data_IF_292812638009
#
_entry.id   IF_292812638009
#
_cell.length_a   1.000
_cell.length_b   1.000
_cell.length_c   1.000
_cell.angle_alpha   90.00
_cell.angle_beta   90.00
_cell.angle_gamma   90.00
#
_symmetry.space_group_name_H-M   'P 1'
#
loop_
_entity.id
_entity.type
_entity.pdbx_description
1 polymer ?
#
# COMPACT_ATOMS: atom_id res chain seq x y z
N UNK A 1 5.77 17.60 -8.86
CA UNK A 1 6.84 17.38 -7.92
C UNK A 1 7.85 16.28 -8.17
N UNK A 2 9.02 16.59 -7.86
CA UNK A 2 10.11 15.88 -8.16
C UNK A 2 9.90 14.51 -7.12
N UNK A 3 9.80 13.29 -7.57
CA UNK A 3 10.47 12.14 -7.16
C UNK A 3 11.54 11.53 -6.89
N UNK A 4 12.81 11.99 -6.11
CA UNK A 4 14.13 11.53 -6.12
C UNK A 4 14.19 9.92 -6.61
N UNK A 5 14.30 9.55 -7.10
CA UNK A 5 15.17 8.17 -7.48
C UNK A 5 15.89 7.33 -6.17
N UNK A 6 15.15 6.19 -5.71
CA UNK A 6 14.37 5.05 -5.18
C UNK A 6 13.94 5.45 -3.45
N UNK A 7 13.15 7.17 -3.53
CA UNK A 7 12.65 7.50 -2.35
C UNK A 7 11.40 6.32 -2.00
N UNK A 8 11.40 6.73 -0.62
CA UNK A 8 10.38 5.99 0.08
C UNK A 8 9.40 6.93 0.44
N UNK A 9 8.20 6.81 -0.46
CA UNK A 9 7.20 8.09 0.17
C UNK A 9 5.87 7.54 0.92
N UNK A 10 5.79 7.76 2.34
CA UNK A 10 5.02 7.30 3.34
C UNK A 10 3.72 8.28 3.75
N UNK A 11 2.68 7.71 3.04
CA UNK A 11 1.51 8.06 3.21
C UNK A 11 0.46 7.46 4.66
N UNK A 12 0.12 8.43 5.55
CA UNK A 12 -0.57 7.79 5.87
C UNK A 12 -2.12 8.30 5.94
N UNK A 13 -2.78 9.21 5.18
CA UNK A 13 -3.96 8.71 4.94
C UNK A 13 -4.06 8.90 3.19
N UNK A 14 -4.23 7.89 2.57
CA UNK A 14 -4.36 7.55 1.11
C UNK A 14 -6.06 7.91 0.39
N UNK A 15 -5.36 8.78 -0.41
CA UNK A 15 -6.77 9.06 -1.73
C UNK A 15 -6.45 7.83 -2.82
N UNK A 16 -6.80 6.54 -3.03
CA UNK A 16 -6.11 5.17 -3.41
C UNK A 16 -6.71 5.52 -5.01
N UNK A 17 -6.96 6.61 -5.85
CA UNK A 17 -6.84 6.92 -6.95
C UNK A 17 -6.57 5.96 -7.66
N UNK A 18 -7.40 5.31 -8.86
CA UNK A 18 -5.99 4.31 -9.90
C UNK A 18 -5.09 5.19 -10.69
N UNK A 19 -5.70 6.31 -11.37
CA UNK A 19 -4.89 7.18 -12.14
C UNK A 19 -3.22 7.56 -10.77
N UNK A 20 -3.35 7.77 -9.75
CA UNK A 20 -2.57 8.53 -9.28
C UNK A 20 -1.50 7.74 -8.76
N UNK A 21 -2.04 6.29 -8.51
CA UNK A 21 -1.24 4.71 -7.96
C UNK A 21 -0.67 4.91 -9.23
N UNK A 22 -0.91 5.23 -10.73
CA UNK A 22 -0.56 4.63 -11.93
C UNK A 22 0.95 5.65 -12.28
N UNK A 23 0.45 6.65 -12.01
CA UNK A 23 1.47 7.98 -11.73
C UNK A 23 2.36 8.02 -10.71
N UNK A 24 2.21 7.18 -9.97
CA UNK A 24 3.00 7.23 -8.61
C UNK A 24 4.77 5.38 -9.12
N UNK A 25 3.67 4.98 -9.42
CA UNK A 25 4.85 3.81 -10.19
C UNK A 25 4.87 4.01 -11.41
N UNK A 26 4.53 4.34 -11.90
CA UNK A 26 4.93 4.95 -13.71
C UNK A 26 6.19 5.71 -13.48
N UNK A 27 6.30 6.47 -12.27
CA UNK A 27 7.71 7.59 -11.93
C UNK A 27 8.71 7.11 -11.05
N UNK A 28 8.82 5.41 -10.80
CA UNK A 28 9.40 4.64 -9.99
C UNK A 28 9.08 5.25 -8.43
N UNK A 29 7.87 5.92 -7.88
CA UNK A 29 8.04 6.11 -6.58
C UNK A 29 7.52 4.88 -6.15
N UNK A 30 8.27 5.12 -4.78
CA UNK A 30 7.97 3.44 -3.62
C UNK A 30 6.64 3.95 -2.66
N UNK A 31 5.73 3.39 -2.59
CA UNK A 31 5.10 3.67 -1.52
C UNK A 31 4.79 2.58 -0.42
N UNK A 32 4.11 2.97 1.38
CA UNK A 32 3.12 1.93 1.54
C UNK A 32 2.36 3.74 1.45
N UNK A 33 0.37 3.22 1.84
CA UNK A 33 -0.05 4.06 1.50
C UNK A 33 -1.10 3.64 3.00
N UNK A 34 -1.96 4.46 3.60
CA UNK A 34 -2.67 3.24 4.35
C UNK A 34 -4.39 3.74 3.73
N UNK A 35 -4.94 2.98 3.44
CA UNK A 35 -6.05 2.73 2.92
C UNK A 35 -7.63 2.64 3.60
N UNK A 36 -8.37 3.75 3.39
CA UNK A 36 -9.81 3.38 4.63
C UNK A 36 -10.42 2.47 4.06
N UNK A 37 -11.57 2.00 4.79
CA UNK A 37 -12.55 1.35 4.78
C UNK A 37 -13.19 1.02 3.63
N UNK A 38 -13.74 -0.02 3.02
CA UNK A 38 -14.47 0.48 1.66
C UNK A 38 -14.41 1.55 0.66
N UNK A 39 -13.08 1.35 0.65
CA UNK A 39 -12.06 1.71 -1.05
C UNK A 39 -12.72 0.74 -1.92
N UNK A 40 -12.02 -0.34 -1.89
CA UNK A 40 -11.92 -1.68 -2.85
C UNK A 40 -13.27 -2.70 -2.37
N UNK A 41 -14.00 -2.99 -2.61
CA UNK A 41 -14.85 -4.31 -2.64
C UNK A 41 -13.71 -5.44 -2.48
N UNK A 42 -13.01 -5.63 -3.20
CA UNK A 42 -12.12 -7.08 -3.27
C UNK A 42 -11.22 -7.01 -1.73
N UNK A 43 -10.93 -6.13 -1.88
CA UNK A 43 -10.14 -5.65 -0.10
C UNK A 43 -10.85 -5.94 1.15
N UNK A 44 -12.20 -5.41 0.99
CA UNK A 44 -12.70 -5.79 1.89
C UNK A 44 -13.36 -7.24 2.33
N UNK A 45 -13.37 -8.18 1.07
CA UNK A 45 -13.98 -8.75 1.50
C UNK A 45 -12.84 -10.28 1.41
N UNK A 46 -11.77 -9.84 1.01
CA UNK A 46 -10.40 -11.22 1.68
C UNK A 46 -10.61 -11.20 2.29
N UNK A 47 -10.72 -12.35 3.08
CA UNK A 47 -9.58 -13.18 4.61
C UNK A 47 -8.63 -12.72 4.26
N UNK A 48 -7.56 -12.71 3.57
CA UNK A 48 -6.08 -13.07 3.49
C UNK A 48 -5.45 -11.54 4.01
N UNK A 49 -4.73 -11.30 5.54
CA UNK A 49 -4.05 -10.78 5.58
C UNK A 49 -2.98 -9.33 4.50
N UNK A 50 -2.49 -10.50 3.90
CA UNK A 50 -1.23 -10.51 2.66
C UNK A 50 -1.74 -10.90 1.33
N UNK A 51 -1.74 -10.09 0.45
CA UNK A 51 -2.13 -10.94 -1.08
C UNK A 51 -1.82 -10.13 -1.90
N UNK A 52 -2.03 -9.97 -3.50
CA UNK A 52 -1.36 -9.32 -4.41
C UNK A 52 -3.23 -8.86 -4.90
N UNK A 53 -2.87 -7.55 -5.80
CA UNK A 53 -4.01 -6.80 -5.74
C UNK A 53 -3.79 -6.13 -7.31
N UNK A 54 -4.60 -6.38 -8.77
CA UNK A 54 -4.26 -5.81 -9.39
C UNK A 54 -5.95 -5.16 -10.12
N UNK A 55 -5.50 -3.85 -9.50
CA UNK A 55 -6.37 -2.82 -9.33
C UNK A 55 -7.07 -2.52 -11.34
N UNK A 56 -5.79 -2.61 -11.90
CA UNK A 56 -6.14 -2.54 -13.66
C UNK A 56 -4.94 -3.17 -13.76
N UNK A 57 -4.87 -3.00 -15.46
CA UNK A 57 -3.62 -3.58 -16.41
C UNK A 57 -2.08 -3.00 -16.12
N UNK A 58 -2.23 -1.97 -15.54
CA UNK A 58 -0.80 -1.06 -15.10
C UNK A 58 -0.67 -0.44 -13.67
N UNK A 59 -1.60 -0.93 -12.63
CA UNK A 59 -1.76 -1.35 -11.28
C UNK A 59 -1.71 -2.17 -10.75
N UNK A 60 -0.35 -2.90 -10.49
CA UNK A 60 -0.69 -3.80 -9.58
C UNK A 60 0.38 -3.41 -8.15
N UNK A 61 -0.69 -4.13 -7.17
CA UNK A 61 -0.36 -3.65 -5.64
C UNK A 61 -0.33 -5.00 -4.63
N UNK A 62 0.45 -4.68 -3.78
CA UNK A 62 -0.01 -5.44 -2.35
C UNK A 62 -0.54 -5.25 -1.40
N UNK A 63 -1.82 -5.97 -1.15
CA UNK A 63 -2.28 -5.01 -0.08
C UNK A 63 -1.89 -6.00 1.82
N UNK A 64 -1.23 -5.34 2.85
CA UNK A 64 -1.27 -6.03 4.05
C UNK A 64 -1.88 -4.79 4.71
N UNK A 65 -2.78 -5.88 5.89
CA UNK A 65 -3.28 -5.73 7.23
C UNK A 65 -2.23 -5.94 8.22
N UNK A 66 -2.33 -4.86 9.37
CA UNK A 66 -1.45 -4.63 10.23
C UNK A 66 -2.26 -4.82 11.21
N UNK A 67 -2.11 -5.64 12.60
CA UNK A 67 -3.02 -5.79 13.94
C UNK A 67 -2.36 -4.75 14.80
N UNK A 68 -2.51 -3.97 14.95
CA UNK A 68 -1.89 -3.29 16.62
C UNK A 68 -2.29 -3.76 17.53
N UNK A 69 -1.62 -3.40 18.56
CA UNK A 69 -1.69 -3.83 19.98
C UNK A 69 -2.77 -3.04 20.61
N UNK A 70 -3.68 -1.90 20.05
CA UNK A 70 -4.46 -1.54 20.79
C UNK A 70 -5.91 -2.17 20.13
N UNK A 71 -5.61 -3.42 19.31
CA UNK A 71 -6.85 -3.89 18.71
C UNK A 71 -7.21 -3.71 17.43
N UNK A 72 -7.09 -2.39 16.92
CA UNK A 72 -7.43 -1.59 15.52
C UNK A 72 -6.68 -2.56 14.27
N UNK A 73 -7.26 -2.57 13.15
CA UNK A 73 -6.59 -3.01 12.53
C UNK A 73 -6.29 -2.07 10.82
N UNK A 74 -4.92 -1.60 10.46
CA UNK A 74 -4.59 -1.04 9.32
C UNK A 74 -4.63 -1.45 8.09
N UNK A 75 -5.35 -1.47 6.95
CA UNK A 75 -5.21 -2.12 6.14
C UNK A 75 -3.97 -1.15 4.98
N UNK A 76 -3.09 -1.53 4.48
CA UNK A 76 -2.03 -0.38 3.68
C UNK A 76 -2.16 -1.56 2.41
N UNK A 77 -2.15 -0.37 0.83
CA UNK A 77 -1.70 -1.03 -0.31
C UNK A 77 -0.31 -0.42 -0.30
N UNK A 78 0.56 -1.35 -0.76
CA UNK A 78 2.17 -1.19 -0.74
C UNK A 78 2.42 -1.44 -2.78
N UNK A 79 3.15 -0.64 -3.20
CA UNK A 79 3.85 -1.29 -4.51
C UNK A 79 5.44 -1.78 -4.28
N UNK A 80 5.71 -2.24 -3.02
CA UNK A 80 7.14 -2.97 -2.65
C UNK A 80 6.61 -4.85 -2.54
N UNK A 81 6.16 -5.00 -3.96
CA UNK A 81 5.79 -6.29 -4.08
C UNK A 81 6.55 -7.59 -3.24
N UNK A 82 7.94 -7.95 -3.97
CA UNK A 82 9.27 -8.82 -3.22
C UNK A 82 9.57 -8.05 -1.57
N UNK A 83 9.01 -7.35 -0.95
CA UNK A 83 9.11 -7.18 0.23
C UNK A 83 8.50 -8.26 1.23
N UNK A 84 9.10 -8.99 2.39
CA UNK A 84 8.71 -10.11 2.74
C UNK A 84 8.06 -8.91 4.25
N UNK A 85 7.14 -9.42 5.01
CA UNK A 85 6.17 -8.68 5.65
C UNK A 85 7.30 -8.09 6.66
N UNK A 86 8.08 -9.09 6.95
CA UNK A 86 9.46 -8.71 8.73
C UNK A 86 9.95 -7.59 8.14
N UNK A 87 10.43 -7.53 6.85
CA UNK A 87 11.38 -6.15 6.21
C UNK A 87 9.97 -5.27 6.13
N UNK A 88 9.40 -5.08 5.91
CA UNK A 88 8.31 -4.26 5.56
C UNK A 88 7.75 -3.42 6.88
N UNK A 89 7.48 -3.84 8.21
CA UNK A 89 7.59 -3.56 9.09
C UNK A 89 8.23 -2.62 9.75
N UNK A 90 9.41 -2.11 9.84
CA UNK A 90 10.50 -1.24 10.31
C UNK A 90 9.91 -0.41 8.99
N UNK A 91 9.89 -0.67 7.90
CA UNK A 91 9.36 1.01 7.11
C UNK A 91 7.64 1.44 7.63
N UNK A 92 6.74 0.43 7.85
CA UNK A 92 5.33 1.03 8.78
C UNK A 92 5.83 1.69 9.63
N UNK A 93 6.83 1.18 10.52
CA UNK A 93 6.64 1.98 11.94
C UNK A 93 7.12 3.68 12.06
N UNK A 94 7.83 3.87 10.58
CA UNK A 94 8.57 4.96 10.08
C UNK A 94 7.95 6.35 9.52
N UNK A 95 6.37 5.69 9.05
CA UNK A 95 5.69 6.82 8.54
C UNK A 95 4.42 7.26 9.76
#
# INVERSE_FOLDING_TARGET
MKIVPQSLILFDQGYPDAKFLAFLQGNGGRFPMRCKMKWNYVIDETQSDDFMLDLNQDVSLRVIRVWLPSGETETLIINLLDLRYEQFMPLYFRR
#
